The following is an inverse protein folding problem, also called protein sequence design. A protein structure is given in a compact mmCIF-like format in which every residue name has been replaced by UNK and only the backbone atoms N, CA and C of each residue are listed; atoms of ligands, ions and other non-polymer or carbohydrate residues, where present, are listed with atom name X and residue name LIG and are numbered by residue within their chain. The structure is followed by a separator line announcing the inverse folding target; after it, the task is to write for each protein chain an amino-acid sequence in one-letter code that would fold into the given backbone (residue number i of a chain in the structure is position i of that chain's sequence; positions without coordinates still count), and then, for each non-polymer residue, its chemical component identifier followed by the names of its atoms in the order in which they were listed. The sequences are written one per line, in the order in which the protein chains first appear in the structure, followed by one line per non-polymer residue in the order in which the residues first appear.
data_IF_769399644579
#
_entry.id   IF_769399644579
#
_cell.length_a   1.000
_cell.length_b   1.000
_cell.length_c   1.000
_cell.angle_alpha   90.00
_cell.angle_beta   90.00
_cell.angle_gamma   90.00
#
_symmetry.space_group_name_H-M   'P 1'
#
loop_
_entity.id
_entity.type
_entity.pdbx_description
1 polymer ?
#
# COMPACT_ATOMS: atom_id res chain seq x y z
N UNK A 1 -45.40 -0.77 37.55
CA UNK A 1 -46.16 -0.89 36.15
C UNK A 1 -44.70 -0.23 35.78
N UNK A 2 -43.85 -0.57 34.25
CA UNK A 2 -43.29 -0.12 33.26
C UNK A 2 -43.32 1.33 32.87
N UNK A 3 -41.77 1.32 33.07
CA UNK A 3 -40.76 2.24 32.16
C UNK A 3 -40.93 3.56 31.70
N UNK A 4 -40.26 4.60 31.68
CA UNK A 4 -39.80 5.48 30.45
C UNK A 4 -39.05 6.56 30.77
N UNK A 5 -38.12 7.34 31.05
CA UNK A 5 -36.68 6.91 29.99
C UNK A 5 -35.29 7.85 30.09
N UNK A 6 -34.37 6.56 29.95
CA UNK A 6 -33.12 7.69 30.56
C UNK A 6 -32.38 8.79 30.14
N UNK A 7 -31.92 9.49 31.31
CA UNK A 7 -30.75 10.00 31.24
C UNK A 7 -29.53 9.27 30.46
N UNK A 8 -29.28 9.27 29.21
CA UNK A 8 -27.87 8.82 28.79
C UNK A 8 -26.82 10.28 28.88
N UNK A 9 -26.06 9.86 29.76
CA UNK A 9 -24.98 10.76 30.00
C UNK A 9 -23.76 10.29 29.30
N UNK A 10 -22.47 10.88 28.76
CA UNK A 10 -21.14 10.33 28.59
C UNK A 10 -21.09 9.00 27.84
N UNK A 11 -20.49 9.59 26.63
CA UNK A 11 -18.82 8.69 26.28
C UNK A 11 -18.83 9.16 25.01
N UNK A 12 -17.53 10.22 25.52
CA UNK A 12 -16.66 10.31 23.95
C UNK A 12 -15.88 9.10 23.99
N UNK A 13 -16.50 8.29 23.32
CA UNK A 13 -15.49 7.56 22.78
C UNK A 13 -13.91 8.63 21.38
N UNK A 14 -12.84 8.52 21.91
CA UNK A 14 -11.70 9.20 21.53
C UNK A 14 -11.55 8.02 21.02
N UNK A 15 -10.69 8.04 19.89
CA UNK A 15 -9.20 6.98 19.38
C UNK A 15 -9.65 6.11 19.74
N UNK A 16 -9.41 5.04 18.64
CA UNK A 16 -8.85 3.93 17.99
C UNK A 16 -9.09 3.71 17.12
N UNK A 17 -7.61 4.26 16.12
CA UNK A 17 -7.17 3.98 15.48
C UNK A 17 -6.67 2.85 14.40
N UNK A 18 -7.93 2.64 13.70
CA UNK A 18 -7.71 1.31 12.35
C UNK A 18 -5.99 0.92 12.29
N UNK A 19 -5.63 2.12 12.20
CA UNK A 19 -3.91 2.06 12.10
C UNK A 19 -3.03 1.00 12.60
N UNK A 20 -3.52 1.32 14.22
CA UNK A 20 -2.28 0.42 15.53
C UNK A 20 -2.49 -1.04 14.99
N UNK A 21 -3.60 -1.75 13.98
CA UNK A 21 -3.75 -3.16 13.56
C UNK A 21 -2.31 -3.61 12.56
N UNK A 22 -2.38 -2.59 11.99
CA UNK A 22 -1.12 -2.42 10.76
C UNK A 22 0.12 -2.88 10.97
N UNK A 23 0.60 -4.42 11.08
CA UNK A 23 1.68 -5.12 11.28
C UNK A 23 2.77 -4.26 9.92
N UNK A 24 3.50 -3.01 10.58
CA UNK A 24 4.17 -2.19 9.95
C UNK A 24 5.73 -2.94 9.07
N UNK A 25 5.65 -4.59 9.65
CA UNK A 25 6.57 -5.38 8.80
C UNK A 25 6.06 -5.63 7.92
N UNK A 26 6.49 -5.62 6.36
CA UNK A 26 6.16 -6.02 5.36
C UNK A 26 6.39 -7.82 5.32
N UNK A 27 5.67 -8.50 6.66
CA UNK A 27 5.63 -10.13 6.73
C UNK A 27 5.43 -10.74 4.97
N UNK A 28 6.61 -11.63 4.96
CA UNK A 28 6.56 -12.48 3.82
C UNK A 28 5.06 -12.47 2.78
N UNK A 29 4.03 -12.76 3.46
CA UNK A 29 2.66 -13.17 3.07
C UNK A 29 2.00 -12.25 2.65
N UNK A 30 2.88 -10.82 2.91
CA UNK A 30 2.07 -9.62 2.29
C UNK A 30 2.83 -9.03 1.43
N UNK A 31 3.84 -10.17 0.95
CA UNK A 31 4.87 -9.65 -0.80
C UNK A 31 3.91 -10.79 -1.69
N UNK A 32 3.72 -9.67 -2.68
CA UNK A 32 3.48 -10.49 -3.91
C UNK A 32 5.23 -11.33 -4.86
N UNK A 33 5.07 -12.35 -4.36
CA UNK A 33 6.01 -13.32 -4.92
C UNK A 33 5.88 -13.78 -6.08
N UNK A 34 4.23 -14.75 -6.30
CA UNK A 34 3.63 -15.54 -7.40
C UNK A 34 3.87 -14.94 -8.57
N UNK A 35 4.49 -15.13 -9.79
CA UNK A 35 4.25 -14.87 -10.95
C UNK A 35 2.76 -14.95 -11.35
N UNK A 36 1.99 -15.34 -10.88
CA UNK A 36 0.28 -15.38 -11.81
C UNK A 36 -0.02 -14.21 -11.43
N UNK A 37 0.09 -13.45 -10.18
CA UNK A 37 -0.21 -12.35 -9.39
C UNK A 37 0.06 -11.26 -10.11
N UNK A 38 1.67 -11.38 -10.44
CA UNK A 38 1.88 -10.39 -11.61
C UNK A 38 1.09 -10.34 -12.91
N UNK A 39 1.23 -11.65 -13.28
CA UNK A 39 0.51 -11.41 -15.08
C UNK A 39 -0.78 -11.00 -14.69
N UNK A 40 -1.81 -11.49 -13.83
CA UNK A 40 -3.36 -11.11 -13.22
C UNK A 40 -3.08 -9.46 -13.24
N UNK A 41 -2.72 -9.23 -12.71
CA UNK A 41 -2.44 -7.51 -12.43
C UNK A 41 -2.21 -6.99 -13.71
N UNK A 42 -1.40 -7.02 -14.57
CA UNK A 42 -0.95 -6.51 -15.55
C UNK A 42 -1.85 -6.52 -16.63
N UNK A 43 -2.70 -7.63 -16.69
CA UNK A 43 -3.71 -7.92 -17.49
C UNK A 43 -4.99 -7.58 -17.62
N UNK A 44 -5.13 -7.31 -15.85
CA UNK A 44 -6.57 -6.50 -15.41
C UNK A 44 -6.36 -4.87 -16.21
N UNK A 45 -5.40 -4.49 -16.38
CA UNK A 45 -5.11 -3.22 -16.80
C UNK A 45 -5.13 -2.07 -15.88
N UNK A 46 -5.92 -2.15 -14.99
CA UNK A 46 -6.52 -1.35 -13.94
C UNK A 46 -4.45 -0.29 -13.33
N UNK A 47 -4.23 0.70 -13.81
CA UNK A 47 -3.35 1.45 -13.07
C UNK A 47 -3.76 2.83 -13.34
N UNK A 48 -2.84 3.39 -12.29
CA UNK A 48 -2.27 4.92 -11.89
C UNK A 48 -1.22 5.47 -12.27
N UNK A 49 -0.76 6.40 -13.50
CA UNK A 49 0.74 6.82 -13.40
C UNK A 49 0.48 7.90 -12.64
N UNK A 50 1.87 8.12 -11.93
CA UNK A 50 2.02 9.31 -11.23
C UNK A 50 3.21 9.56 -11.77
N UNK A 51 3.95 10.63 -11.25
CA UNK A 51 5.54 11.40 -12.07
C UNK A 51 6.18 10.42 -11.59
N UNK A 52 6.04 10.10 -10.24
CA UNK A 52 7.02 9.17 -9.73
C UNK A 52 7.29 7.71 -9.28
N UNK A 53 5.88 7.32 -9.81
CA UNK A 53 5.95 5.61 -9.81
C UNK A 53 4.47 5.40 -11.02
N UNK A 54 4.22 4.02 -11.06
CA UNK A 54 2.99 3.85 -11.64
C UNK A 54 2.50 2.54 -10.75
N UNK A 55 1.40 2.73 -10.36
CA UNK A 55 0.68 2.18 -9.23
C UNK A 55 -0.72 1.37 -10.08
N UNK A 56 0.08 -0.01 -10.02
CA UNK A 56 -1.40 -1.19 -10.85
C UNK A 56 -2.22 -1.70 -9.47
N UNK A 57 -2.81 -2.47 -9.72
CA UNK A 57 -4.23 -2.54 -8.71
C UNK A 57 -4.62 -3.77 -9.47
N UNK A 58 -5.05 -5.06 -8.70
CA UNK A 58 -5.30 -5.99 -8.50
C UNK A 58 -6.72 -6.15 -7.50
N UNK A 59 -8.14 -6.53 -8.25
CA UNK A 59 -8.68 -6.58 -6.98
C UNK A 59 -8.90 -8.36 -7.39
N UNK A 60 -9.17 -8.57 -6.33
CA UNK A 60 -9.69 -9.88 -6.44
C UNK A 60 -10.22 -10.66 -4.88
N UNK A 61 -11.10 -11.49 -4.58
CA UNK A 61 -11.47 -12.13 -3.40
C UNK A 61 -10.50 -12.46 -2.44
N UNK A 62 -9.01 -13.15 -3.29
CA UNK A 62 -8.21 -13.49 -2.48
C UNK A 62 -7.35 -12.64 -1.89
N UNK A 63 -7.40 -11.34 -2.50
CA UNK A 63 -6.36 -10.00 -2.30
C UNK A 63 -6.15 -9.62 -0.66
N UNK A 64 -5.26 -9.63 -0.07
CA UNK A 64 -4.99 -8.99 1.04
C UNK A 64 -3.97 -8.14 0.93
N UNK A 65 -3.66 -6.68 0.36
CA UNK A 65 -3.08 -5.87 0.78
C UNK A 65 -1.76 -6.53 0.24
N UNK A 66 -1.53 -7.46 -0.33
CA UNK A 66 0.00 -7.53 -0.83
C UNK A 66 0.63 -6.81 -1.67
N UNK A 67 2.01 -6.17 -1.17
CA UNK A 67 2.78 -5.41 -1.98
C UNK A 67 3.86 -5.88 -2.87
N UNK A 68 4.01 -5.26 -4.07
CA UNK A 68 5.40 -5.59 -4.97
C UNK A 68 5.77 -4.16 -5.48
N UNK A 69 7.07 -4.27 -5.57
CA UNK A 69 7.70 -2.99 -5.87
C UNK A 69 8.98 -3.52 -7.13
N UNK A 70 8.36 -2.87 -8.04
CA UNK A 70 9.51 -3.01 -9.17
C UNK A 70 10.21 -1.87 -9.48
N UNK A 71 12.03 -2.04 -9.69
CA UNK A 71 12.73 -1.11 -9.89
C UNK A 71 13.15 -1.82 -11.07
N UNK A 72 13.03 -0.78 -12.48
CA UNK A 72 13.91 -1.37 -13.68
C UNK A 72 15.53 -0.94 -13.43
N UNK A 73 16.14 -1.84 -13.79
CA UNK A 73 17.95 -1.86 -14.16
C UNK A 73 18.08 -0.93 -15.51
N UNK A 74 17.82 -0.76 -16.10
CA UNK A 74 16.96 0.32 -17.32
C UNK A 74 17.33 1.30 -16.56
N UNK A 75 16.46 1.95 -16.13
CA UNK A 75 16.23 3.61 -15.61
C UNK A 75 16.92 3.38 -14.30
N UNK A 76 17.41 2.73 -13.43
CA UNK A 76 18.09 3.23 -11.89
C UNK A 76 19.52 2.03 -12.39
N UNK A 77 20.68 2.72 -13.08
CA UNK A 77 22.14 1.96 -12.94
C UNK A 77 22.80 1.58 -11.63
N UNK A 78 22.59 2.40 -10.39
CA UNK A 78 23.41 2.15 -9.83
C UNK A 78 22.83 1.25 -8.63
N UNK A 79 23.69 0.85 -8.17
CA UNK A 79 22.52 -0.22 -7.13
C UNK A 79 22.27 0.90 -5.59
N UNK A 80 22.94 1.51 -5.33
CA UNK A 80 22.42 2.85 -4.27
C UNK A 80 20.54 3.16 -4.85
N UNK A 81 20.68 3.84 -6.06
CA UNK A 81 19.62 4.72 -6.50
C UNK A 81 18.42 3.53 -6.42
N UNK A 82 18.89 2.00 -6.74
CA UNK A 82 17.72 1.34 -6.70
C UNK A 82 17.44 0.71 -5.57
N UNK A 83 18.04 0.70 -4.39
CA UNK A 83 17.63 0.67 -2.84
C UNK A 83 17.17 1.68 -2.53
N UNK A 84 17.50 2.99 -2.73
CA UNK A 84 16.81 4.37 -2.58
C UNK A 84 15.29 4.02 -3.06
N UNK A 85 14.90 3.71 -4.40
CA UNK A 85 13.55 3.64 -4.77
C UNK A 85 13.06 2.93 -4.59
N UNK A 86 13.55 1.56 -3.99
CA UNK A 86 12.46 0.48 -3.03
C UNK A 86 12.16 1.24 -2.11
N UNK A 87 13.07 1.68 -1.31
CA UNK A 87 12.58 2.42 0.18
C UNK A 87 12.08 3.43 0.15
N UNK A 88 11.66 4.50 -0.59
CA UNK A 88 11.16 5.50 -0.94
C UNK A 88 9.73 4.93 -1.10
N UNK A 89 9.46 3.84 -2.35
CA UNK A 89 8.30 3.51 -2.09
C UNK A 89 7.03 2.88 -1.18
N UNK A 90 8.40 2.43 -0.55
CA UNK A 90 7.65 1.10 0.28
C UNK A 90 7.36 1.81 1.32
N UNK A 91 8.32 3.03 1.84
CA UNK A 91 7.92 4.06 2.91
C UNK A 91 6.23 4.66 2.77
N UNK A 92 6.48 4.89 1.50
CA UNK A 92 5.22 5.70 1.24
C UNK A 92 3.98 4.53 1.26
N UNK A 93 4.22 3.98 0.45
CA UNK A 93 2.90 2.83 0.77
C UNK A 93 2.46 2.25 2.47
N UNK A 94 3.96 2.11 2.98
CA UNK A 94 3.49 2.13 4.62
C UNK A 94 2.65 2.99 4.97
N UNK A 95 2.94 4.15 4.94
CA UNK A 95 2.07 5.61 5.65
C UNK A 95 0.97 5.82 4.65
N UNK A 96 0.48 5.11 3.81
CA UNK A 96 -0.97 5.33 3.22
C UNK A 96 -1.72 4.10 3.05
N UNK A 97 -0.97 2.77 3.96
CA UNK A 97 -1.63 1.78 3.78
C UNK A 97 -3.02 1.68 4.31
N UNK A 98 -3.38 2.34 5.41
CA UNK A 98 -4.79 2.62 6.13
C UNK A 98 -5.91 3.31 4.79
N UNK A 99 -5.67 4.22 3.86
CA UNK A 99 -6.27 4.31 3.05
C UNK A 99 -6.72 3.11 1.55
N UNK A 100 -6.41 2.38 1.49
CA UNK A 100 -6.35 1.50 0.95
C UNK A 100 -7.55 0.50 1.24
N UNK A 101 -8.66 0.82 1.27
CA UNK A 101 -9.60 -0.17 1.96
C UNK A 101 -10.22 -1.03 0.39
N UNK A 102 -10.44 -2.12 1.28
CA UNK A 102 -11.26 -3.55 0.62
C UNK A 102 -9.91 -5.02 0.21
N UNK A 103 -10.02 -5.41 -1.04
CA UNK A 103 -9.77 -6.61 -1.43
C UNK A 103 -8.87 -6.33 -2.33
N UNK A 104 -7.88 -6.00 -2.38
CA UNK A 104 -6.63 -4.89 -3.13
C UNK A 104 -5.04 -5.48 -2.99
N UNK A 105 -4.82 -5.83 -4.00
CA UNK A 105 -2.96 -6.24 -3.92
C UNK A 105 -2.79 -4.89 -5.07
N UNK A 106 -1.82 -4.67 -4.47
CA UNK A 106 -0.44 -3.26 -5.46
C UNK A 106 0.71 -3.68 -5.91
N UNK A 107 1.30 -3.38 -7.39
CA UNK A 107 2.02 -3.28 -7.73
C UNK A 107 2.83 -1.84 -7.91
N UNK A 108 4.07 -1.18 -7.37
CA UNK A 108 4.53 0.15 -7.37
C UNK A 108 5.49 -0.03 -8.58
N UNK A 109 5.89 0.10 -9.11
CA UNK A 109 7.16 0.40 -10.73
C UNK A 109 7.14 1.76 -10.09
N UNK A 110 8.51 1.92 -10.09
CA UNK A 110 9.29 2.77 -9.78
C UNK A 110 9.99 3.81 -11.11
N UNK A 111 9.63 5.10 -11.41
CA UNK A 111 9.85 5.68 -12.43
C UNK A 111 10.80 6.74 -12.02
N UNK A 112 12.15 6.67 -12.99
CA UNK A 112 13.62 8.03 -12.98
C UNK A 112 12.97 9.16 -11.56
N UNK A 113 12.39 10.35 -11.98
CA UNK A 113 12.01 11.18 -11.07
C UNK A 113 12.28 10.74 -9.60
N UNK A 114 11.66 9.55 -9.31
CA UNK A 114 11.67 9.17 -7.57
C UNK A 114 13.20 9.18 -6.77
N UNK A 115 14.24 8.54 -7.68
CA UNK A 115 15.74 8.74 -7.11
C UNK A 115 15.88 9.73 -6.47
N UNK A 116 15.89 11.57 -7.06
CA UNK A 116 16.14 12.36 -7.13
C UNK A 116 15.09 12.92 -5.50
N UNK A 117 13.95 12.28 -4.93
CA UNK A 117 13.09 13.08 -4.08
C UNK A 117 13.89 12.93 -2.74
N UNK A 118 14.49 14.46 -2.28
CA UNK A 118 14.67 14.46 -0.95
C UNK A 118 13.21 14.67 -0.10
N UNK A 119 13.62 13.29 1.24
CA UNK A 119 12.33 13.52 1.86
C UNK A 119 12.64 15.16 2.56
N UNK A 120 11.04 15.85 2.53
CA UNK A 120 10.65 17.17 3.27
C UNK A 120 10.78 16.49 4.88
#
# INVERSE_FOLDING_TARGET
MRVSGATTGVEKIQSSSKADLIDMRLSRCQRISESRLFRETFNAGRRHVGRYLIMWLRYADDACLKLAVIVSKKTFRRSVDRSRAKRLLRESFRLNRYRLQGKVDVILVARRYIGGVKRQ
#
